data_IF_598732862145
#
_entry.id   IF_598732862145
#
_cell.length_a   1.000
_cell.length_b   1.000
_cell.length_c   1.000
_cell.angle_alpha   90.00
_cell.angle_beta   90.00
_cell.angle_gamma   90.00
#
_symmetry.space_group_name_H-M   'P 1'
#
loop_
_entity.id
_entity.type
_entity.pdbx_description
1 polymer ?
#
# COMPACT_ATOMS: atom_id res chain seq x y z
N UNK A 1 -2.74 -21.43 -10.93
CA UNK A 1 -1.46 -21.01 -10.63
C UNK A 1 -1.22 -19.58 -10.06
N UNK A 2 -1.95 -19.28 -10.45
CA UNK A 2 -1.98 -17.59 -10.39
C UNK A 2 -2.71 -16.95 -9.03
N UNK A 3 -1.32 -16.40 -8.24
CA UNK A 3 -1.28 -15.54 -7.14
C UNK A 3 -0.28 -14.71 -6.93
N UNK A 4 0.40 -14.67 -7.98
CA UNK A 4 1.99 -14.38 -7.69
C UNK A 4 1.58 -12.94 -7.42
N UNK A 5 1.32 -11.77 -8.79
CA UNK A 5 0.86 -10.78 -9.12
C UNK A 5 -0.10 -9.95 -8.05
N UNK A 6 -0.84 -10.50 -7.16
CA UNK A 6 -1.21 -9.87 -6.22
C UNK A 6 -0.35 -9.40 -4.86
N UNK A 7 0.76 -11.00 -4.61
CA UNK A 7 1.31 -10.73 -3.26
C UNK A 7 2.50 -9.67 -3.85
N UNK A 8 2.86 -9.62 -5.46
CA UNK A 8 4.03 -8.11 -4.87
C UNK A 8 3.45 -6.72 -4.72
N UNK A 9 1.79 -7.03 -5.60
CA UNK A 9 1.34 -5.69 -4.82
C UNK A 9 1.36 -4.84 -3.62
N UNK A 10 0.42 -6.09 -3.01
CA UNK A 10 0.31 -6.37 -1.82
C UNK A 10 1.84 -5.56 -0.99
N UNK A 11 3.00 -6.40 -0.67
CA UNK A 11 4.12 -6.44 -0.88
C UNK A 11 4.99 -4.40 -1.02
N UNK A 12 4.59 -4.27 -2.09
CA UNK A 12 5.12 -2.86 -2.59
C UNK A 12 4.12 -1.87 -1.52
N UNK A 13 2.87 -2.16 -1.40
CA UNK A 13 1.93 -1.08 -0.81
C UNK A 13 2.31 -1.09 0.66
N UNK A 14 2.94 -2.41 1.70
CA UNK A 14 3.43 -2.77 2.89
C UNK A 14 4.95 -1.41 3.02
N UNK A 15 5.79 -2.07 1.70
CA UNK A 15 7.11 -1.53 1.85
C UNK A 15 7.25 -0.17 1.63
N UNK A 16 6.03 0.90 0.76
CA UNK A 16 5.95 2.00 0.54
C UNK A 16 5.26 2.59 2.10
N UNK A 17 4.66 1.79 2.69
CA UNK A 17 3.72 2.39 3.89
C UNK A 17 5.13 2.23 4.96
N UNK A 18 5.86 1.70 4.48
CA UNK A 18 6.72 1.40 5.80
C UNK A 18 8.11 2.53 5.72
N UNK A 19 8.46 3.21 4.43
CA UNK A 19 9.30 3.87 4.50
C UNK A 19 8.77 5.15 5.02
N UNK A 20 7.39 5.44 4.38
CA UNK A 20 6.61 7.06 5.03
C UNK A 20 6.25 6.68 6.00
N UNK A 21 6.14 5.61 6.88
CA UNK A 21 5.94 5.65 8.33
C UNK A 21 7.35 5.60 9.17
N UNK A 22 8.28 5.33 8.43
CA UNK A 22 9.58 5.90 8.93
C UNK A 22 10.47 7.74 8.80
N UNK A 23 9.56 7.58 7.85
CA UNK A 23 9.99 9.44 7.20
C UNK A 23 9.07 10.33 7.88
N UNK A 24 7.71 10.15 8.38
CA UNK A 24 6.85 10.96 8.61
C UNK A 24 5.57 10.52 10.01
N UNK A 25 6.03 9.20 10.61
CA UNK A 25 5.33 8.87 11.89
C UNK A 25 4.14 8.51 10.93
N UNK A 26 3.23 6.92 11.63
CA UNK A 26 2.61 6.81 11.26
C UNK A 26 0.50 7.70 11.37
N UNK A 27 1.29 8.68 12.23
CA UNK A 27 -0.39 9.83 12.25
C UNK A 27 -0.24 10.91 11.11
N UNK A 28 0.81 10.83 10.33
CA UNK A 28 1.15 12.04 9.72
C UNK A 28 0.81 10.89 7.99
N UNK A 29 0.79 9.75 7.99
CA UNK A 29 0.42 8.82 6.92
C UNK A 29 -1.22 8.44 6.71
N UNK A 30 -1.66 9.77 5.82
CA UNK A 30 -2.63 9.34 4.95
C UNK A 30 -2.91 8.18 3.90
N UNK A 31 -4.11 7.18 4.07
CA UNK A 31 -4.18 5.92 3.06
C UNK A 31 -3.94 6.88 1.94
N UNK A 32 -4.77 8.27 1.51
CA UNK A 32 -4.89 8.91 -0.09
C UNK A 32 -3.05 8.90 0.01
N UNK A 33 -2.21 9.52 0.36
CA UNK A 33 -0.94 9.51 0.46
C UNK A 33 -0.11 8.44 -0.15
N UNK A 34 -0.28 7.03 1.17
CA UNK A 34 0.42 6.05 0.53
C UNK A 34 0.31 5.75 -0.80
N UNK A 35 -1.52 5.65 -1.14
CA UNK A 35 -1.87 5.58 -2.20
C UNK A 35 -1.23 6.16 -3.30
N UNK A 36 -0.79 7.09 -3.51
CA UNK A 36 -0.75 7.96 -4.29
C UNK A 36 0.83 7.54 -4.39
N UNK A 37 1.83 7.35 -2.85
CA UNK A 37 3.26 7.11 -3.68
C UNK A 37 3.08 5.80 -4.13
N UNK A 38 2.83 4.73 -3.87
CA UNK A 38 2.50 3.23 -4.10
C UNK A 38 2.28 3.00 -5.94
N UNK A 39 1.74 4.23 -6.14
CA UNK A 39 0.86 4.22 -7.56
C UNK A 39 -0.12 2.89 -7.68
N UNK A 40 -1.16 2.97 -6.60
CA UNK A 40 -2.20 1.97 -6.54
C UNK A 40 -3.44 2.94 -6.91
N UNK A 41 -4.38 2.29 -7.41
CA UNK A 41 -5.78 2.93 -7.23
C UNK A 41 -6.43 2.64 -5.99
N UNK A 42 -7.13 3.53 -5.14
CA UNK A 42 -8.26 3.06 -3.97
C UNK A 42 -8.76 1.75 -4.24
N UNK A 43 -9.47 1.36 -5.85
CA UNK A 43 -10.35 0.44 -5.59
C UNK A 43 -9.28 -0.94 -5.55
N UNK A 44 -8.08 -0.44 -6.03
CA UNK A 44 -7.41 -2.10 -5.68
C UNK A 44 -7.04 -1.88 -4.58
N UNK A 45 -6.55 -1.20 -3.87
CA UNK A 45 -6.15 -1.15 -2.62
C UNK A 45 -7.05 -1.86 -1.81
N UNK A 46 -8.37 -1.96 -1.98
CA UNK A 46 -9.47 -2.89 -1.14
C UNK A 46 -9.61 -4.29 -1.48
N UNK A 47 -8.76 -4.33 -2.47
CA UNK A 47 -8.80 -6.03 -3.04
C UNK A 47 -7.68 -6.59 -2.16
N UNK A 48 -6.66 -5.85 -2.03
CA UNK A 48 -5.53 -6.44 -1.16
C UNK A 48 -5.65 -6.08 0.09
N UNK A 49 -6.46 -5.28 0.58
CA UNK A 49 -6.30 -5.24 2.25
C UNK A 49 -8.32 -5.21 2.51
N UNK A 50 -8.25 -6.48 2.58
CA UNK A 50 -10.22 -6.65 2.61
C UNK A 50 -9.95 -6.38 4.47
N UNK A 51 -11.52 -5.72 4.81
CA UNK A 51 -11.23 -5.54 6.15
C UNK A 51 -11.47 -6.61 7.05
#
# INVERSE_FOLDING_TARGET
MNRHSDCDTREHILATGEQLCMHRGFTGMGLSELLKTAEVPKGSFYHYFPL
#
